data_IF_675248880919
#
_entry.id   IF_675248880919
#
_cell.length_a   1.000
_cell.length_b   1.000
_cell.length_c   1.000
_cell.angle_alpha   90.00
_cell.angle_beta   90.00
_cell.angle_gamma   90.00
#
_symmetry.space_group_name_H-M   'P 1'
#
loop_
_entity.id
_entity.type
_entity.pdbx_description
1 polymer ?
#
# COMPACT_ATOMS: atom_id res chain seq x y z
N UNK A 1 -4.64 36.00 46.76
CA UNK A 1 -4.89 34.52 46.42
C UNK A 1 -5.22 33.75 45.31
N UNK A 2 -6.68 34.31 44.62
CA UNK A 2 -7.61 33.97 43.75
C UNK A 2 -6.79 34.04 42.41
N UNK A 3 -6.05 35.03 42.33
CA UNK A 3 -5.21 35.42 41.20
C UNK A 3 -4.02 34.54 40.80
N UNK A 4 -3.55 34.36 42.06
CA UNK A 4 -1.97 33.04 41.39
C UNK A 4 -2.83 31.77 41.45
N UNK A 5 -4.00 31.06 42.00
CA UNK A 5 -4.63 30.17 41.82
C UNK A 5 -5.31 30.24 39.57
N UNK A 6 -5.37 31.18 39.72
CA UNK A 6 -5.78 31.28 38.04
C UNK A 6 -4.71 31.28 37.25
N UNK A 7 -3.40 31.96 37.77
CA UNK A 7 -2.56 31.88 36.79
C UNK A 7 -2.07 30.78 36.44
N UNK A 8 -1.54 29.30 37.94
CA UNK A 8 -1.36 28.01 37.63
C UNK A 8 -2.17 27.47 37.38
N UNK A 9 -3.77 27.28 37.24
CA UNK A 9 -4.31 27.16 36.44
C UNK A 9 -4.34 26.74 34.85
N UNK A 10 -4.24 28.09 34.71
CA UNK A 10 -3.65 28.81 33.04
C UNK A 10 -2.77 27.65 32.41
N UNK A 11 -1.69 27.98 33.47
CA UNK A 11 -0.36 27.55 33.37
C UNK A 11 -0.33 25.81 33.17
N UNK A 12 -1.30 24.95 33.79
CA UNK A 12 -1.39 23.47 33.62
C UNK A 12 -2.02 23.17 32.73
N UNK A 13 -3.07 24.56 32.55
CA UNK A 13 -3.79 23.85 31.82
C UNK A 13 -3.22 23.90 29.80
N UNK A 14 -2.65 25.07 29.93
CA UNK A 14 -2.25 25.17 29.07
C UNK A 14 -0.41 24.19 28.83
N UNK A 15 0.09 23.72 30.08
CA UNK A 15 1.13 22.93 29.16
C UNK A 15 0.37 21.50 29.16
N UNK A 16 -0.68 21.02 29.48
CA UNK A 16 -1.38 19.93 28.76
C UNK A 16 -2.06 19.86 27.91
N UNK A 17 -2.70 20.90 27.35
CA UNK A 17 -2.71 21.09 26.14
C UNK A 17 -1.57 21.23 24.83
N UNK A 18 -0.58 21.92 25.44
CA UNK A 18 0.27 21.87 24.35
C UNK A 18 1.14 20.43 24.20
N UNK A 19 1.12 19.55 25.07
CA UNK A 19 1.62 18.20 25.14
C UNK A 19 0.60 16.92 24.31
N UNK A 20 -0.55 17.60 24.98
CA UNK A 20 -1.56 16.58 24.19
C UNK A 20 -1.57 16.48 22.62
N UNK A 21 -1.65 18.16 22.03
CA UNK A 21 -1.73 18.61 20.57
C UNK A 21 -0.48 18.17 19.89
N UNK A 22 0.82 18.18 20.79
CA UNK A 22 2.06 17.55 20.58
C UNK A 22 2.48 16.52 19.91
N UNK A 23 1.82 15.61 20.54
CA UNK A 23 1.41 13.89 20.40
C UNK A 23 0.66 13.97 19.49
N UNK A 24 -0.21 14.10 19.18
CA UNK A 24 -1.61 14.24 18.55
C UNK A 24 -0.64 14.76 16.87
N UNK A 25 -0.32 15.76 16.61
CA UNK A 25 -0.10 16.14 15.60
C UNK A 25 1.49 15.14 15.21
N UNK A 26 2.11 14.70 16.11
CA UNK A 26 3.43 13.37 15.22
C UNK A 26 2.47 12.53 14.74
N UNK A 27 1.28 11.76 15.74
CA UNK A 27 0.33 10.89 15.07
C UNK A 27 -0.18 10.85 13.75
N UNK A 28 -0.74 12.15 13.68
CA UNK A 28 -1.31 12.52 12.56
C UNK A 28 -0.13 12.91 11.10
N UNK A 29 0.90 13.15 11.46
CA UNK A 29 1.73 13.33 10.78
C UNK A 29 2.55 11.77 9.81
N UNK A 30 2.47 11.35 11.03
CA UNK A 30 2.87 9.75 10.71
C UNK A 30 2.28 8.62 9.98
N UNK A 31 0.71 9.17 10.15
CA UNK A 31 -0.37 8.18 9.69
C UNK A 31 -0.35 9.27 7.96
N UNK A 32 -0.23 10.37 7.88
CA UNK A 32 -0.10 10.75 6.64
C UNK A 32 1.16 10.59 5.74
N UNK A 33 2.13 10.44 6.55
CA UNK A 33 3.05 9.63 5.60
C UNK A 33 3.18 7.98 5.16
N UNK A 34 2.27 7.65 6.21
CA UNK A 34 2.11 5.90 5.95
C UNK A 34 0.88 6.24 4.68
N UNK A 35 0.08 6.97 4.48
CA UNK A 35 -0.89 6.75 3.31
C UNK A 35 -0.25 7.27 2.36
N UNK A 36 0.69 8.14 2.14
CA UNK A 36 1.18 8.56 1.17
C UNK A 36 1.87 7.40 0.25
N UNK A 37 3.26 6.73 1.29
CA UNK A 37 3.80 5.43 1.07
C UNK A 37 2.38 4.23 0.47
N UNK A 38 1.57 4.43 0.80
CA UNK A 38 0.56 3.23 0.59
C UNK A 38 0.83 3.66 -1.41
N UNK A 39 0.02 4.33 -1.40
CA UNK A 39 -0.48 5.27 -2.50
C UNK A 39 0.97 4.95 -3.67
N UNK A 40 2.40 5.92 -3.20
CA UNK A 40 3.78 5.31 -3.97
C UNK A 40 3.40 4.03 -4.49
N UNK A 41 3.39 3.46 -3.01
CA UNK A 41 3.22 1.87 -3.48
C UNK A 41 2.79 0.73 -4.62
N UNK A 42 1.42 0.99 -4.34
CA UNK A 42 0.09 1.03 -5.16
C UNK A 42 0.79 1.22 -6.78
N UNK A 43 0.86 2.54 -7.06
CA UNK A 43 1.63 3.21 -8.23
C UNK A 43 2.65 2.45 -8.75
N UNK A 44 3.46 2.35 -8.49
CA UNK A 44 4.93 1.58 -8.02
C UNK A 44 4.48 -0.07 -8.51
N UNK A 45 3.78 -0.75 -8.59
CA UNK A 45 3.14 -2.17 -7.86
C UNK A 45 2.89 -2.16 -9.82
N UNK A 46 1.62 -1.25 -10.09
CA UNK A 46 0.87 -1.15 -11.39
C UNK A 46 2.11 -1.14 -12.04
N UNK A 47 3.23 -0.21 -12.00
CA UNK A 47 3.75 0.27 -13.00
C UNK A 47 5.23 -0.74 -13.17
N UNK A 48 5.77 -1.39 -11.87
CA UNK A 48 6.60 -2.59 -11.61
C UNK A 48 6.12 -3.97 -12.43
N UNK A 49 5.34 -4.62 -12.00
CA UNK A 49 4.70 -5.58 -11.57
C UNK A 49 3.58 -5.82 -12.81
N UNK A 50 2.60 -5.09 -12.80
CA UNK A 50 1.33 -5.01 -13.40
C UNK A 50 2.22 -4.76 -15.37
N UNK A 51 3.00 -4.21 -15.30
CA UNK A 51 3.96 -4.12 -16.88
C UNK A 51 4.39 -5.21 -17.16
N UNK A 52 5.42 -5.92 -15.96
CA UNK A 52 5.75 -7.42 -16.06
C UNK A 52 4.80 -8.20 -16.55
N UNK A 53 3.76 -8.43 -16.03
CA UNK A 53 2.55 -9.53 -16.16
C UNK A 53 2.31 -8.96 -17.46
N UNK A 54 1.71 -7.75 -17.87
CA UNK A 54 1.69 -7.32 -19.29
C UNK A 54 1.81 -7.80 -20.42
N UNK A 55 3.03 -7.65 -20.33
CA UNK A 55 4.36 -8.34 -20.88
C UNK A 55 4.68 -9.55 -21.51
N UNK A 56 4.47 -10.45 -19.91
CA UNK A 56 4.74 -12.11 -20.39
C UNK A 56 2.93 -12.42 -21.05
N UNK A 57 2.21 -11.87 -20.75
CA UNK A 57 0.67 -11.85 -20.94
C UNK A 57 0.60 -11.41 -22.82
N UNK A 58 0.81 -10.84 -23.48
CA UNK A 58 1.51 -10.22 -24.32
C UNK A 58 2.49 -11.45 -24.97
N UNK A 59 3.49 -11.79 -24.74
CA UNK A 59 4.44 -12.52 -25.34
C UNK A 59 3.96 -13.90 -25.36
N UNK A 60 2.94 -15.02 -24.21
CA UNK A 60 2.27 -16.08 -24.44
C UNK A 60 0.72 -15.81 -25.43
N UNK A 61 0.25 -14.72 -25.58
CA UNK A 61 -0.69 -14.09 -26.25
C UNK A 61 -2.05 -15.62 -26.10
N UNK A 62 -2.01 -16.55 -26.15
CA UNK A 62 -3.20 -17.32 -25.64
C UNK A 62 -3.49 -17.28 -24.19
N UNK A 63 -4.86 -17.62 -23.90
CA UNK A 63 -5.49 -17.43 -22.82
C UNK A 63 -5.33 -18.77 -21.97
N UNK A 64 -5.10 -20.41 -22.65
CA UNK A 64 -4.70 -21.23 -22.01
C UNK A 64 -3.19 -21.27 -21.33
N UNK A 65 -2.42 -20.34 -22.32
CA UNK A 65 -0.88 -20.45 -22.19
C UNK A 65 -0.81 -19.85 -20.70
N UNK A 66 -1.60 -18.39 -20.92
CA UNK A 66 -1.22 -17.40 -19.73
C UNK A 66 -2.02 -18.29 -18.65
N UNK A 67 -3.23 -18.87 -18.11
CA UNK A 67 -3.59 -19.82 -17.38
C UNK A 67 -2.59 -20.30 -16.53
N UNK A 68 -1.90 -21.67 -17.67
CA UNK A 68 -0.82 -22.05 -16.65
C UNK A 68 0.20 -21.61 -16.47
N UNK A 69 0.45 -20.87 -16.83
CA UNK A 69 1.47 -19.04 -16.11
C UNK A 69 1.11 -19.06 -14.92
N UNK A 70 -0.01 -18.90 -15.24
CA UNK A 70 -0.23 -18.25 -13.48
C UNK A 70 -1.16 -19.81 -12.50
N UNK A 71 -1.10 -20.88 -13.13
CA UNK A 71 -1.13 -21.93 -12.15
C UNK A 71 0.52 -22.43 -11.91
N UNK A 72 1.59 -22.22 -12.76
CA UNK A 72 2.99 -22.54 -12.14
C UNK A 72 3.10 -21.84 -11.34
N UNK A 73 3.20 -20.71 -11.78
CA UNK A 73 3.68 -19.23 -10.43
C UNK A 73 3.04 -19.10 -9.15
N UNK A 74 1.55 -19.75 -9.32
CA UNK A 74 0.71 -19.69 -7.83
C UNK A 74 0.10 -18.05 -8.27
N UNK A 75 0.35 -17.82 -9.17
CA UNK A 75 -0.30 -15.94 -9.07
C UNK A 75 -2.12 -16.43 -9.10
N UNK A 76 -2.62 -15.05 -8.50
CA UNK A 76 -4.13 -15.61 -9.03
C UNK A 76 -4.17 -15.03 -10.46
N UNK A 77 -5.39 -15.85 -10.90
CA UNK A 77 -5.90 -15.87 -12.10
C UNK A 77 -7.10 -14.29 -12.74
N UNK A 78 -6.58 -13.67 -11.54
CA UNK A 78 -7.32 -12.30 -11.65
C UNK A 78 -6.39 -11.28 -12.60
N UNK A 79 -4.81 -11.44 -11.54
CA UNK A 79 -4.14 -10.43 -11.42
C UNK A 79 -3.68 -9.70 -12.96
N UNK A 80 -4.15 -8.73 -13.18
CA UNK A 80 -3.84 -7.34 -14.18
C UNK A 80 -4.09 -8.43 -15.85
N UNK A 81 -4.89 -9.38 -15.48
CA UNK A 81 -5.56 -10.06 -16.85
C UNK A 81 -6.80 -9.01 -17.77
N UNK A 82 -6.40 -8.23 -18.59
CA UNK A 82 -7.21 -8.06 -19.61
C UNK A 82 -7.28 -8.48 -21.16
N UNK A 83 -8.38 -9.15 -21.36
CA UNK A 83 -8.47 -10.00 -22.82
C UNK A 83 -8.05 -8.89 -23.75
N UNK A 84 -8.09 -7.54 -23.48
CA UNK A 84 -8.08 -6.39 -24.47
C UNK A 84 -6.94 -6.46 -24.97
N UNK A 85 -6.09 -6.50 -24.49
CA UNK A 85 -4.45 -6.37 -24.13
C UNK A 85 -3.90 -7.24 -25.15
N UNK A 86 -4.49 -8.50 -25.26
CA UNK A 86 -3.90 -9.47 -26.17
C UNK A 86 -4.71 -9.08 -27.78
N UNK A 87 -5.63 -8.57 -27.68
CA UNK A 87 -6.19 -8.56 -28.64
C UNK A 87 -5.53 -7.25 -29.71
N UNK A 88 -5.48 -6.23 -28.94
CA UNK A 88 -4.96 -4.75 -29.60
C UNK A 88 -3.50 -4.98 -29.97
N UNK A 89 -3.52 -4.70 -31.65
CA UNK A 89 -2.12 -4.68 -31.80
C UNK A 89 -0.91 -3.90 -31.48
N UNK A 90 -1.69 -2.45 -31.52
CA UNK A 90 -1.44 -1.52 -30.78
C UNK A 90 -0.84 -1.40 -29.46
N UNK A 91 -1.18 -1.75 -28.67
CA UNK A 91 -0.71 -2.44 -27.21
C UNK A 91 0.10 -2.54 -27.07
N UNK A 92 0.33 -4.03 -27.84
CA UNK A 92 1.03 -5.04 -27.54
C UNK A 92 2.93 -4.03 -28.53
N UNK A 93 2.55 -3.32 -29.36
CA UNK A 93 3.69 -2.72 -30.22
C UNK A 93 4.05 -1.68 -28.88
N UNK A 94 3.34 -1.37 -28.04
CA UNK A 94 3.77 -0.11 -27.07
C UNK A 94 4.49 -0.38 -26.19
N UNK A 95 4.04 -1.85 -25.49
CA UNK A 95 4.25 -2.84 -24.43
C UNK A 95 5.87 -2.98 -24.71
N UNK A 96 5.91 -3.45 -26.20
CA UNK A 96 7.17 -4.34 -26.39
C UNK A 96 8.09 -3.01 -26.63
N UNK A 97 8.21 -1.63 -27.08
CA UNK A 97 8.52 -0.84 -27.39
C UNK A 97 9.85 -0.40 -26.91
N UNK A 98 10.95 -0.21 -27.47
CA UNK A 98 12.15 -0.01 -26.84
C UNK A 98 12.81 -0.80 -26.40
N UNK A 99 12.64 -2.12 -26.09
CA UNK A 99 13.30 -3.60 -25.87
C UNK A 99 14.32 -4.09 -26.58
N UNK A 100 15.74 -4.56 -26.21
CA UNK A 100 16.84 -5.09 -26.64
C UNK A 100 16.32 -6.33 -26.78
N UNK A 101 16.40 -7.29 -27.80
CA UNK A 101 15.88 -8.72 -28.35
C UNK A 101 17.47 -8.98 -28.28
N UNK A 102 17.93 -9.91 -27.64
CA UNK A 102 19.04 -10.84 -27.81
C UNK A 102 18.88 -12.24 -28.24
N UNK A 103 19.28 -12.30 -29.17
CA UNK A 103 18.76 -14.11 -29.82
C UNK A 103 18.78 -13.78 -31.72
N UNK A 104 19.57 -14.96 -32.21
CA UNK A 104 19.41 -15.28 -33.96
C UNK A 104 18.18 -15.96 -34.09
N UNK A 105 17.46 -16.75 -33.33
CA UNK A 105 16.30 -16.79 -33.92
C UNK A 105 15.30 -16.29 -33.15
N UNK A 106 14.15 -16.04 -34.06
CA UNK A 106 12.88 -15.70 -33.71
C UNK A 106 12.50 -16.24 -32.25
N UNK A 107 12.21 -17.79 -32.04
CA UNK A 107 12.19 -18.20 -31.30
C UNK A 107 13.30 -18.39 -29.91
N UNK A 108 14.40 -17.96 -30.29
CA UNK A 108 15.12 -17.94 -28.60
C UNK A 108 14.65 -16.18 -28.23
N UNK A 109 15.08 -15.13 -29.56
CA UNK A 109 14.53 -14.41 -28.89
C UNK A 109 13.12 -14.45 -27.99
N UNK A 110 12.14 -15.03 -27.98
CA UNK A 110 11.08 -14.75 -27.64
C UNK A 110 11.19 -15.64 -26.00
N UNK A 111 12.18 -16.56 -26.44
CA UNK A 111 11.95 -17.57 -25.23
C UNK A 111 13.27 -16.34 -24.17
N UNK A 112 14.75 -15.99 -24.57
CA UNK A 112 15.02 -15.07 -23.52
C UNK A 112 14.37 -13.52 -23.32
N UNK A 113 13.64 -13.35 -23.72
CA UNK A 113 12.68 -12.04 -23.57
C UNK A 113 11.84 -12.00 -22.83
N UNK A 114 11.42 -13.44 -22.65
CA UNK A 114 10.15 -14.00 -21.87
C UNK A 114 10.69 -14.49 -20.27
N UNK A 115 12.24 -15.07 -20.18
CA UNK A 115 12.89 -15.28 -19.27
C UNK A 115 13.46 -14.42 -18.67
N UNK A 116 13.53 -12.90 -19.16
CA UNK A 116 14.11 -11.63 -18.17
C UNK A 116 13.38 -10.97 -18.27
N UNK A 117 11.91 -11.13 -18.36
CA UNK A 117 10.61 -10.59 -17.51
C UNK A 117 9.90 -11.23 -16.54
N UNK A 118 10.47 -12.59 -16.83
CA UNK A 118 10.05 -13.56 -15.18
C UNK A 118 10.95 -13.77 -14.46
N UNK A 119 12.06 -13.13 -14.60
CA UNK A 119 13.43 -12.73 -13.22
C UNK A 119 13.39 -11.40 -13.06
N UNK A 120 12.74 -10.49 -13.67
CA UNK A 120 12.43 -8.73 -13.17
C UNK A 120 11.47 -8.91 -12.38
N UNK A 121 10.24 -10.05 -12.72
CA UNK A 121 8.70 -10.16 -11.92
C UNK A 121 9.03 -10.30 -10.89
N UNK A 122 10.12 -11.65 -10.60
CA UNK A 122 10.36 -12.08 -8.91
C UNK A 122 11.10 -11.04 -8.22
N UNK A 123 12.12 -10.49 -8.91
CA UNK A 123 12.97 -9.40 -8.17
C UNK A 123 11.80 -8.43 -7.63
N UNK A 124 10.73 -7.84 -8.49
CA UNK A 124 9.82 -6.75 -8.16
C UNK A 124 8.80 -7.39 -7.21
N UNK A 125 8.32 -8.50 -7.19
CA UNK A 125 7.48 -9.41 -5.93
C UNK A 125 8.12 -9.27 -4.93
N UNK A 126 9.65 -9.58 -4.81
CA UNK A 126 10.42 -9.78 -3.99
C UNK A 126 10.18 -8.02 -2.91
N UNK A 127 10.87 -7.47 -3.84
CA UNK A 127 11.27 -5.75 -3.12
C UNK A 127 9.21 -5.35 -2.84
N UNK A 128 8.87 -5.60 -3.58
CA UNK A 128 7.04 -5.77 -3.22
C UNK A 128 7.06 -6.15 -1.98
N UNK A 129 7.01 -7.26 -1.54
CA UNK A 129 6.72 -7.82 -0.58
C UNK A 129 7.84 -7.44 0.86
N UNK A 130 9.08 -7.29 0.73
CA UNK A 130 9.67 -6.19 1.64
C UNK A 130 9.17 -4.56 2.03
N UNK A 131 8.50 -3.87 1.04
CA UNK A 131 7.76 -2.93 1.09
C UNK A 131 6.83 -3.13 2.09
N UNK A 132 6.04 -4.18 1.82
CA UNK A 132 4.82 -4.25 1.92
C UNK A 132 4.87 -4.72 3.44
N UNK A 133 6.10 -5.25 4.28
CA UNK A 133 6.05 -5.60 5.24
C UNK A 133 6.72 -4.48 6.48
N UNK A 134 7.60 -3.63 5.73
CA UNK A 134 8.02 -2.40 5.96
C UNK A 134 6.64 -1.57 6.32
N UNK A 135 5.61 -1.67 5.49
CA UNK A 135 4.30 -0.69 6.30
C UNK A 135 3.59 -1.27 6.78
N UNK A 136 3.85 -2.41 7.25
CA UNK A 136 2.94 -3.62 7.98
C UNK A 136 3.69 -3.40 9.64
N UNK A 137 5.19 -2.99 9.45
CA UNK A 137 5.33 -2.42 10.49
C UNK A 137 5.23 -0.78 11.01
N UNK A 138 5.69 -0.25 10.12
CA UNK A 138 4.65 1.15 10.44
C UNK A 138 3.47 1.26 10.94
N UNK A 139 2.25 0.15 10.14
CA UNK A 139 1.20 0.53 10.80
C UNK A 139 0.88 0.18 12.23
N UNK A 140 1.64 -0.63 12.43
CA UNK A 140 1.87 -1.22 13.90
C UNK A 140 2.20 -0.57 15.10
N UNK A 141 3.71 0.07 14.55
CA UNK A 141 4.17 1.44 15.53
C UNK A 141 3.41 2.73 15.71
N UNK A 142 2.74 2.98 15.05
CA UNK A 142 1.39 3.84 14.74
C UNK A 142 0.24 3.51 16.24
N UNK A 143 0.04 2.53 15.76
CA UNK A 143 -1.40 1.88 16.36
C UNK A 143 -0.41 1.73 18.12
N UNK A 144 0.43 1.25 18.15
CA UNK A 144 1.64 1.04 19.73
C UNK A 144 1.51 2.91 20.18
N UNK A 145 1.85 3.60 19.19
CA UNK A 145 1.32 5.49 19.98
C UNK A 145 0.46 5.47 20.26
N UNK A 146 -0.47 4.84 19.41
CA UNK A 146 -1.78 5.54 19.60
C UNK A 146 -2.49 4.91 21.36
N UNK A 147 -2.20 3.77 21.09
CA UNK A 147 -2.83 3.27 22.54
C UNK A 147 -1.60 3.67 23.56
N UNK A 148 -0.15 4.25 23.34
CA UNK A 148 0.64 4.93 24.52
C UNK A 148 -0.15 6.52 24.70
N UNK A 149 -0.59 6.78 23.64
CA UNK A 149 -0.81 8.26 23.72
C UNK A 149 -2.02 8.13 24.76
N UNK A 150 -2.85 7.24 24.16
CA UNK A 150 -4.42 7.10 25.20
C UNK A 150 -3.99 6.84 26.76
N UNK A 151 -2.89 5.96 27.09
CA UNK A 151 -2.40 5.63 28.36
C UNK A 151 -1.88 6.40 28.87
N UNK A 152 -1.33 7.38 28.29
CA UNK A 152 -0.45 8.65 29.01
C UNK A 152 -1.37 10.09 28.79
N UNK A 153 -2.00 9.78 28.18
CA UNK A 153 -2.82 11.36 28.14
C UNK A 153 -4.95 10.21 28.44
N UNK A 154 -4.69 10.23 29.48
CA UNK A 154 -6.50 10.20 29.54
C UNK A 154 -7.22 11.42 29.68
N UNK A 155 -7.93 11.03 28.53
CA UNK A 155 -8.78 12.15 27.81
C UNK A 155 -9.42 12.45 28.62
N UNK A 156 -10.48 11.39 29.64
CA UNK A 156 -11.34 11.22 30.17
C UNK A 156 -11.11 12.41 31.72
N UNK A 157 -9.56 11.62 32.14
CA UNK A 157 -9.19 12.04 33.45
C UNK A 157 -8.90 13.37 32.70
N UNK A 158 -8.55 14.23 31.84
CA UNK A 158 -7.90 15.50 31.56
C UNK A 158 -9.42 16.41 31.61
N UNK A 159 -10.33 15.73 30.84
CA UNK A 159 -11.54 16.58 30.76
C UNK A 159 -12.52 16.89 31.94
N UNK A 160 -12.22 15.99 32.96
CA UNK A 160 -12.70 15.72 34.61
C UNK A 160 -11.91 16.96 34.80
N UNK A 161 -10.67 16.77 34.76
CA UNK A 161 -9.64 17.58 35.78
C UNK A 161 -9.80 19.33 35.31
N UNK A 162 -10.03 19.26 34.29
CA UNK A 162 -10.42 21.07 33.89
C UNK A 162 -11.24 21.21 33.96
N UNK A 163 -12.50 20.28 33.98
CA UNK A 163 -13.77 21.02 34.30
C UNK A 163 -13.79 21.26 36.04
N UNK A 164 -13.21 20.15 36.83
CA UNK A 164 -12.99 20.73 38.05
C UNK A 164 -12.57 22.01 38.09
N UNK A 165 -11.67 22.21 37.56
CA UNK A 165 -10.49 24.02 37.73
C UNK A 165 -11.44 24.81 37.66
N UNK A 166 -12.28 24.67 36.43
CA UNK A 166 -13.47 25.54 35.85
C UNK A 166 -14.45 26.09 36.75
N UNK A 167 -14.77 24.62 37.87
CA UNK A 167 -15.96 24.77 38.55
C UNK A 167 -16.35 25.72 39.99
N UNK A 168 -14.54 26.11 40.17
CA UNK A 168 -14.47 27.20 41.50
C UNK A 168 -14.75 28.74 40.76
N UNK A 169 -14.85 28.90 40.05
CA UNK A 169 -14.72 30.57 39.24
C UNK A 169 -15.96 30.91 38.49
N UNK A 170 -17.11 29.83 38.03
CA UNK A 170 -18.21 30.51 37.95
C UNK A 170 -19.27 30.43 38.72
N UNK A 171 -19.94 32.01 39.47
CA UNK A 171 -20.85 31.81 39.68
C UNK A 171 -21.93 32.29 38.83
N UNK A 172 -23.38 31.72 39.24
CA UNK A 172 -24.68 31.34 39.20
C UNK A 172 -24.73 31.85 37.84
N UNK A 173 -24.72 31.31 36.68
CA UNK A 173 -25.57 30.84 35.88
C UNK A 173 -26.05 29.72 35.51
N UNK A 174 -26.88 29.20 35.69
CA UNK A 174 -27.51 27.62 35.11
C UNK A 174 -27.95 27.52 33.51
N UNK A 175 -26.63 27.36 32.30
CA UNK A 175 -27.31 26.65 31.30
C UNK A 175 -27.36 24.98 31.40
N UNK A 176 -28.21 24.28 31.14
CA UNK A 176 -28.06 23.03 31.35
C UNK A 176 -26.80 22.86 30.79
N UNK A 177 -26.06 21.42 30.64
CA UNK A 177 -24.65 21.45 30.26
C UNK A 177 -25.36 20.58 28.76
N UNK A 178 -25.48 20.98 27.39
CA UNK A 178 -25.70 20.93 26.45
C UNK A 178 -24.59 19.23 26.07
N UNK A 179 -25.30 18.34 26.33
CA UNK A 179 -24.18 16.61 26.84
C UNK A 179 -24.09 16.73 24.86
N UNK A 180 -24.42 16.74 24.32
CA UNK A 180 -24.16 16.76 22.86
C UNK A 180 -23.05 17.23 22.11
N UNK A 181 -22.67 18.50 22.49
CA UNK A 181 -21.31 19.03 22.33
C UNK A 181 -20.69 18.46 22.76
N UNK A 182 -20.32 17.89 24.25
CA UNK A 182 -19.01 17.77 25.08
C UNK A 182 -18.80 16.28 24.07
N UNK A 183 -19.68 14.87 23.85
CA UNK A 183 -19.77 14.26 22.90
C UNK A 183 -18.76 14.21 21.61
N UNK A 184 -19.74 15.25 21.16
CA UNK A 184 -19.03 15.70 19.76
C UNK A 184 -17.94 16.19 19.61
N UNK A 185 -17.45 16.83 20.35
CA UNK A 185 -15.53 17.09 20.98
C UNK A 185 -15.08 16.08 21.12
N UNK A 186 -15.20 15.20 22.44
CA UNK A 186 -15.00 13.87 22.47
C UNK A 186 -14.09 12.87 21.61
N UNK A 187 -15.38 12.99 20.48
CA UNK A 187 -14.97 12.04 18.93
C UNK A 187 -14.56 12.92 18.12
N UNK A 188 -13.89 14.27 18.06
CA UNK A 188 -13.33 14.55 17.29
C UNK A 188 -11.84 14.87 17.88
N UNK A 189 -11.70 14.53 19.51
CA UNK A 189 -10.39 14.22 19.82
C UNK A 189 -9.51 12.78 20.21
N UNK A 190 -10.39 12.03 19.18
CA UNK A 190 -10.07 10.85 19.16
C UNK A 190 -9.22 10.31 18.43
N UNK A 191 -8.15 9.88 17.90
CA UNK A 191 -7.54 9.23 17.09
C UNK A 191 -7.74 8.08 16.85
N UNK A 192 -7.97 7.83 15.19
CA UNK A 192 -8.26 6.42 14.90
C UNK A 192 -7.49 5.68 13.72
N UNK A 193 -6.80 4.16 14.80
CA UNK A 193 -5.69 4.01 14.02
C UNK A 193 -5.93 4.03 12.38
N UNK A 194 -5.09 3.96 11.87
CA UNK A 194 -4.93 3.62 9.94
C UNK A 194 -5.33 2.29 9.81
N UNK A 195 -6.10 1.85 8.72
CA UNK A 195 -6.61 0.77 8.09
C UNK A 195 -5.08 0.16 7.64
N UNK A 196 -5.18 -1.10 7.91
CA UNK A 196 -4.18 -2.07 7.58
C UNK A 196 -3.42 -2.51 6.14
N UNK A 197 -2.32 -2.32 6.45
CA UNK A 197 -1.94 -2.59 4.75
C UNK A 197 -2.90 -3.86 4.08
N UNK A 198 -2.93 -4.99 4.61
CA UNK A 198 -3.68 -5.99 3.89
C UNK A 198 -5.16 -5.68 3.52
N UNK A 199 -5.62 -4.52 3.95
CA UNK A 199 -7.11 -4.11 3.33
C UNK A 199 -7.18 -2.88 2.32
N UNK A 200 -5.84 -2.44 1.72
CA UNK A 200 -5.12 -1.41 1.09
C UNK A 200 -4.26 -2.24 -0.33
N UNK A 201 -3.79 -2.92 0.17
CA UNK A 201 -2.36 -3.09 -0.69
C UNK A 201 -3.32 -4.85 -0.69
N UNK A 202 -3.32 -5.66 -2.35
CA UNK A 202 -3.21 -7.15 -2.44
C UNK A 202 -1.98 -7.59 -2.18
N UNK A 203 -1.55 -8.89 -1.26
CA UNK A 203 -0.48 -9.26 -0.66
C UNK A 203 -0.21 -10.70 -1.93
N UNK A 204 0.92 -10.76 -2.47
CA UNK A 204 1.25 -11.41 -3.61
C UNK A 204 1.90 -12.37 -3.06
N UNK A 205 1.84 -13.72 -3.31
CA UNK A 205 2.46 -14.98 -2.86
C UNK A 205 3.98 -14.94 -3.88
N UNK A 206 5.03 -15.55 -3.50
CA UNK A 206 6.48 -15.72 -4.08
C UNK A 206 5.86 -16.28 -5.29
N UNK A 207 6.74 -15.82 -6.38
CA UNK A 207 6.97 -16.84 -7.20
C UNK A 207 8.04 -17.56 -7.10
N UNK A 208 7.81 -18.99 -7.73
CA UNK A 208 9.22 -19.87 -7.71
C UNK A 208 10.13 -19.33 -8.86
N UNK A 209 11.28 -19.06 -8.02
CA UNK A 209 12.70 -18.62 -8.76
C UNK A 209 12.70 -19.40 -10.66
N UNK A 210 13.13 -18.89 -11.04
CA UNK A 210 13.29 -19.02 -13.10
C UNK A 210 14.27 -20.59 -12.97
N UNK A 211 14.92 -20.76 -12.06
CA UNK A 211 15.72 -21.86 -12.04
C UNK A 211 14.88 -23.23 -11.79
N UNK A 212 13.54 -23.51 -11.32
CA UNK A 212 13.20 -24.32 -10.66
C UNK A 212 12.11 -24.75 -11.74
N UNK A 213 11.52 -23.53 -11.99
CA UNK A 213 10.36 -23.83 -13.40
C UNK A 213 10.75 -23.57 -14.47
N UNK A 214 12.12 -23.65 -15.26
CA UNK A 214 12.62 -23.23 -16.42
C UNK A 214 12.65 -23.57 -17.70
N UNK A 215 12.25 -25.28 -17.52
CA UNK A 215 11.96 -25.90 -18.65
C UNK A 215 10.28 -26.42 -19.10
N UNK A 216 9.36 -25.93 -17.80
CA UNK A 216 7.99 -25.35 -17.55
C UNK A 216 8.04 -24.22 -18.54
N UNK A 217 8.36 -23.07 -17.95
CA UNK A 217 8.01 -21.82 -18.71
C UNK A 217 8.80 -22.19 -20.07
N UNK A 218 9.71 -22.31 -20.41
CA UNK A 218 10.06 -22.87 -22.02
C UNK A 218 8.93 -23.52 -22.96
N UNK A 219 8.52 -24.85 -21.91
CA UNK A 219 7.56 -25.30 -22.60
C UNK A 219 6.83 -24.40 -23.43
N UNK A 220 5.69 -23.14 -22.22
CA UNK A 220 4.33 -22.44 -22.62
C UNK A 220 5.49 -21.24 -24.22
N UNK A 221 6.24 -20.66 -23.70
CA UNK A 221 7.12 -20.14 -24.45
C UNK A 221 6.72 -20.50 -26.16
N UNK A 222 7.70 -21.66 -26.26
CA UNK A 222 7.84 -22.53 -27.45
C UNK A 222 6.64 -22.55 -28.11
N UNK A 223 5.48 -23.37 -27.60
CA UNK A 223 4.27 -23.66 -27.80
C UNK A 223 3.70 -22.07 -28.25
N UNK A 224 3.49 -20.90 -27.69
CA UNK A 224 3.36 -19.82 -27.92
C UNK A 224 3.92 -19.21 -29.18
N UNK A 225 5.42 -19.35 -29.22
CA UNK A 225 5.83 -19.57 -30.49
C UNK A 225 5.03 -19.77 -32.06
N UNK A 226 4.89 -21.30 -31.48
CA UNK A 226 4.23 -21.95 -32.78
C UNK A 226 3.15 -21.38 -33.19
N UNK A 227 2.09 -21.17 -32.04
CA UNK A 227 0.83 -20.33 -32.50
C UNK A 227 1.10 -19.07 -32.90
N UNK A 228 2.06 -18.47 -32.87
CA UNK A 228 2.49 -16.89 -33.45
C UNK A 228 3.23 -17.19 -34.45
N UNK A 229 3.25 -17.61 -35.61
CA UNK A 229 4.67 -17.59 -36.84
C UNK A 229 4.54 -16.24 -37.18
N UNK A 230 3.82 -15.31 -37.27
CA UNK A 230 3.98 -13.77 -37.79
C UNK A 230 4.66 -13.15 -37.00
N UNK A 231 4.35 -13.58 -35.61
CA UNK A 231 5.17 -12.41 -34.60
C UNK A 231 6.54 -12.33 -34.61
N UNK A 232 7.35 -11.60 -35.41
CA UNK A 232 8.28 -11.16 -35.35
C UNK A 232 8.74 -9.95 -34.19
N UNK A 233 9.73 -9.81 -33.60
CA UNK A 233 10.04 -8.89 -32.40
C UNK A 233 10.94 -7.46 -33.20
N UNK A 234 11.41 -8.12 -34.38
CA UNK A 234 12.18 -7.29 -35.25
C UNK A 234 11.49 -6.36 -35.65
N UNK A 235 10.05 -6.63 -36.13
CA UNK A 235 9.38 -5.82 -36.93
C UNK A 235 8.22 -5.24 -35.55
N UNK A 236 8.28 -5.28 -34.94
CA UNK A 236 7.62 -4.63 -34.20
C UNK A 236 8.14 -2.42 -33.95
#
# INVERSE_FOLDING_TARGET
>A
MDDLNKLLAFEVKKEIADRYFGFRRIIEEDTDLYQQNIIEQTLKLEKTIGLALIRLYVLLHDERLIQQFLQLTGLDETLFHDPYINQSPTIRKRVLSGLDFPGLTRKWRLRNLFLSFYDSLGEHIDEYREQFAALASDQETIKEEIELFYRKNDISGIMLFLRNMDGESSGAMTTPPNQGSTEAMQDRMHLTPPNPVDKLLPLLSPIPPSHEIKDQLKALIYEAADLQPDFDLKNL
#
